data_IF_716612941536
#
_entry.id   IF_716612941536
#
_cell.length_a   1.000
_cell.length_b   1.000
_cell.length_c   1.000
_cell.angle_alpha   90.00
_cell.angle_beta   90.00
_cell.angle_gamma   90.00
#
_symmetry.space_group_name_H-M   'P 1'
#
loop_
_entity.id
_entity.type
_entity.pdbx_description
1 polymer ?
#
# COMPACT_ATOMS: atom_id res chain seq x y z
N UNK A 1 1.34 18.48 16.71
CA UNK A 1 0.28 18.25 15.96
C UNK A 1 1.18 17.33 14.89
N UNK A 2 -0.38 16.42 14.86
CA UNK A 2 -0.37 15.35 14.00
C UNK A 2 -0.04 15.74 12.47
N UNK A 3 0.37 15.57 11.97
CA UNK A 3 0.76 15.82 10.26
C UNK A 3 -0.11 14.93 9.49
N UNK A 4 -0.96 15.22 8.93
CA UNK A 4 -2.08 15.18 7.64
C UNK A 4 -1.22 14.48 6.92
N UNK A 5 -1.71 13.42 6.43
CA UNK A 5 -0.78 12.53 5.55
C UNK A 5 -1.94 12.31 4.30
N UNK A 6 -1.47 11.94 2.98
CA UNK A 6 -2.47 11.50 1.85
C UNK A 6 -2.53 9.61 2.44
N UNK A 7 -4.35 9.38 1.83
CA UNK A 7 -4.24 8.38 1.97
C UNK A 7 -5.46 7.88 0.50
N UNK A 8 -5.48 6.46 0.56
CA UNK A 8 -6.47 6.14 -0.84
C UNK A 8 -7.53 5.04 -0.13
N UNK A 9 -9.17 5.14 -0.15
CA UNK A 9 -10.05 4.41 -0.05
C UNK A 9 -10.18 4.09 -1.26
N UNK A 10 -10.09 2.33 -1.46
CA UNK A 10 -10.53 1.68 -2.49
C UNK A 10 -12.35 1.16 -2.59
N UNK A 11 -12.84 1.46 -3.52
CA UNK A 11 -14.29 1.00 -3.80
C UNK A 11 -14.47 0.44 -5.20
N UNK A 12 -15.91 -0.22 -5.27
CA UNK A 12 -16.00 -0.59 -6.79
C UNK A 12 -16.40 0.37 -7.39
N UNK A 13 -16.23 -0.05 -8.92
CA UNK A 13 -16.22 1.11 -10.07
C UNK A 13 -18.03 1.83 -9.82
N UNK A 14 -18.52 3.15 -9.97
CA UNK A 14 -19.17 3.92 -9.91
C UNK A 14 -19.96 4.37 -8.65
N UNK A 15 -19.12 3.77 -7.46
CA UNK A 15 -19.12 4.13 -6.05
C UNK A 15 -18.05 5.31 -5.29
N UNK A 16 -17.24 6.03 -6.23
CA UNK A 16 -16.48 6.93 -6.33
C UNK A 16 -16.98 8.08 -5.66
N UNK A 17 -17.81 8.86 -6.00
CA UNK A 17 -18.73 10.42 -5.76
C UNK A 17 -19.57 9.84 -4.38
N UNK A 18 -20.26 8.26 -4.42
CA UNK A 18 -20.81 8.54 -2.90
C UNK A 18 -19.65 8.56 -1.75
N UNK A 19 -18.57 7.83 -1.79
CA UNK A 19 -17.66 7.45 -0.58
C UNK A 19 -16.71 8.94 -0.65
N UNK A 20 -16.65 10.03 -1.86
CA UNK A 20 -16.27 10.93 -1.77
C UNK A 20 -17.06 12.19 -0.90
N UNK A 21 -18.16 11.50 -1.02
CA UNK A 21 -19.14 12.20 -0.02
C UNK A 21 -19.06 11.88 1.54
N UNK A 22 -19.21 10.58 1.77
CA UNK A 22 -19.17 9.99 2.28
C UNK A 22 -17.78 11.00 3.44
N UNK A 23 -16.34 10.80 2.97
CA UNK A 23 -15.54 11.01 3.63
C UNK A 23 -15.18 12.64 3.38
N UNK A 24 -16.32 13.74 2.90
CA UNK A 24 -16.39 14.85 3.10
C UNK A 24 -17.10 15.47 4.17
N UNK A 25 -18.44 14.01 4.34
CA UNK A 25 -19.21 14.68 5.78
C UNK A 25 -18.07 14.27 7.18
N UNK A 26 -17.09 13.39 7.14
CA UNK A 26 -16.63 12.99 8.13
C UNK A 26 -15.44 13.87 8.49
N UNK A 27 -15.21 14.73 7.56
CA UNK A 27 -14.13 15.74 8.03
C UNK A 27 -12.84 15.72 6.99
N UNK A 28 -12.90 14.50 5.86
CA UNK A 28 -11.37 15.17 5.33
C UNK A 28 -11.69 16.27 4.22
N UNK A 29 -10.18 16.17 4.08
CA UNK A 29 -9.81 17.35 3.45
C UNK A 29 -8.94 16.74 1.79
N UNK A 30 -8.78 17.39 0.67
CA UNK A 30 -8.23 17.31 -0.07
C UNK A 30 -8.55 16.12 -1.04
N UNK A 31 -10.02 15.90 -0.85
CA UNK A 31 -11.07 14.65 -1.57
C UNK A 31 -10.40 14.85 -3.07
N UNK A 32 -10.01 13.94 -3.91
CA UNK A 32 -9.91 13.59 -5.07
C UNK A 32 -10.78 12.38 -5.77
N UNK A 33 -11.56 12.11 -6.51
CA UNK A 33 -12.17 10.75 -6.95
C UNK A 33 -10.56 10.49 -8.35
N UNK A 34 -10.54 8.99 -8.16
CA UNK A 34 -9.84 8.51 -9.37
C UNK A 34 -10.64 7.11 -9.64
N UNK A 35 -10.11 5.94 -10.51
CA UNK A 35 -10.95 4.83 -10.90
C UNK A 35 -10.75 4.20 -9.52
N UNK A 36 -12.08 3.89 -9.28
CA UNK A 36 -12.42 2.82 -7.84
C UNK A 36 -11.64 2.76 -6.73
N UNK A 37 -11.23 3.84 -6.80
CA UNK A 37 -10.94 4.77 -5.28
C UNK A 37 -11.14 6.37 -5.39
N UNK A 38 -10.49 6.44 -3.71
CA UNK A 38 -10.87 8.29 -3.64
C UNK A 38 -9.63 8.40 -3.00
N UNK A 39 -8.75 9.60 -3.31
CA UNK A 39 -7.42 9.99 -2.92
C UNK A 39 -8.26 11.26 -1.39
N UNK A 40 -7.60 11.24 -0.13
CA UNK A 40 -7.90 12.39 0.52
C UNK A 40 -7.28 12.47 1.57
N UNK A 41 -7.34 13.44 2.54
CA UNK A 41 -5.76 13.36 3.63
C UNK A 41 -6.43 13.86 4.19
N UNK A 42 -5.57 13.14 6.13
CA UNK A 42 -6.40 13.54 7.36
C UNK A 42 -5.43 13.01 8.04
N UNK A 43 -5.20 13.10 9.41
CA UNK A 43 -4.09 12.49 10.63
C UNK A 43 -4.54 11.44 10.56
N UNK A 44 -3.79 10.87 12.01
CA UNK A 44 -4.07 8.92 12.39
C UNK A 44 -5.18 9.20 12.96
N UNK A 45 -6.00 9.81 13.91
CA UNK A 45 -7.35 10.36 14.33
C UNK A 45 -8.55 10.03 13.40
N UNK A 46 -8.13 10.76 12.09
CA UNK A 46 -9.03 10.50 11.10
C UNK A 46 -8.88 9.16 10.24
N UNK A 47 -7.88 8.38 10.07
CA UNK A 47 -7.90 7.54 9.57
C UNK A 47 -8.27 6.33 10.34
N UNK A 48 -8.74 5.92 11.25
CA UNK A 48 -9.26 5.28 12.36
C UNK A 48 -10.72 5.55 12.45
N UNK A 49 -11.05 6.89 12.34
CA UNK A 49 -12.32 7.29 12.19
C UNK A 49 -12.79 6.99 10.56
N UNK A 50 -12.33 6.85 9.98
CA UNK A 50 -12.54 6.55 8.26
C UNK A 50 -12.77 5.06 8.54
N UNK A 51 -11.79 4.06 8.97
CA UNK A 51 -11.96 2.47 9.09
C UNK A 51 -13.32 2.47 9.80
N UNK A 52 -13.43 3.56 10.56
CA UNK A 52 -15.06 2.84 11.42
C UNK A 52 -16.33 2.96 10.54
N UNK A 53 -16.05 4.20 9.90
CA UNK A 53 -17.41 4.97 9.76
C UNK A 53 -17.80 4.79 8.41
N UNK A 54 -16.56 4.75 7.55
CA UNK A 54 -16.99 4.71 6.13
C UNK A 54 -17.88 3.49 5.40
N UNK A 55 -18.95 3.14 4.82
CA UNK A 55 -19.80 2.09 4.35
C UNK A 55 -19.43 1.63 3.32
N UNK A 56 -19.13 2.91 2.27
CA UNK A 56 -18.48 2.31 0.68
C UNK A 56 -17.01 2.15 0.31
N UNK A 57 -16.18 2.25 1.00
CA UNK A 57 -15.00 1.75 1.30
C UNK A 57 -14.37 0.28 1.49
N UNK A 58 -13.60 -0.20 0.54
CA UNK A 58 -13.35 -1.65 0.45
C UNK A 58 -12.27 -2.17 1.60
N UNK A 59 -11.19 -1.00 1.40
CA UNK A 59 -10.19 -0.75 2.19
C UNK A 59 -9.30 0.29 1.72
N UNK A 60 -8.75 0.57 3.50
CA UNK A 60 -8.19 1.96 3.02
C UNK A 60 -6.55 1.48 3.25
N UNK A 61 -5.46 2.93 2.25
CA UNK A 61 -4.10 2.25 2.23
C UNK A 61 -3.78 3.63 2.23
N UNK A 62 -2.40 3.67 2.92
CA UNK A 62 -1.31 4.46 3.41
C UNK A 62 -0.54 4.41 2.74
N UNK A 63 -0.45 5.35 1.65
CA UNK A 63 1.01 5.09 0.90
C UNK A 63 2.41 5.67 1.45
N UNK A 64 3.47 4.84 1.13
CA UNK A 64 4.81 5.29 2.38
C UNK A 64 5.83 5.10 0.79
N UNK A 65 6.23 4.59 -0.28
CA UNK A 65 7.28 4.59 -0.70
C UNK A 65 6.59 4.56 -2.13
N UNK A 66 6.75 5.18 -2.88
CA UNK A 66 6.84 5.22 -4.61
C UNK A 66 8.54 5.26 -5.27
N UNK A 67 8.10 4.60 -6.52
CA UNK A 67 8.99 4.79 -6.98
C UNK A 67 9.28 4.04 -9.09
N UNK A 68 9.99 4.17 -9.56
CA UNK A 68 9.83 3.65 -11.01
C UNK A 68 10.85 2.30 -11.39
N UNK A 69 10.08 1.22 -11.99
CA UNK A 69 10.78 -0.11 -12.44
C UNK A 69 10.15 -0.43 -13.73
N UNK A 70 11.12 -0.99 -14.30
CA UNK A 70 10.15 -1.67 -15.29
C UNK A 70 10.62 -2.98 -15.90
N UNK A 71 11.06 -3.92 -14.72
CA UNK A 71 11.03 -5.35 -14.66
C UNK A 71 11.31 -5.67 -12.98
N UNK A 72 11.19 -6.81 -13.16
CA UNK A 72 11.89 -7.40 -11.94
C UNK A 72 13.10 -7.19 -11.04
N UNK A 73 13.75 -6.97 -11.88
CA UNK A 73 15.64 -6.49 -11.23
C UNK A 73 15.29 -5.30 -10.55
N UNK A 74 14.51 -4.49 -11.38
CA UNK A 74 14.68 -2.63 -10.70
C UNK A 74 13.53 -3.09 -9.39
N UNK A 75 12.68 -3.28 -10.15
CA UNK A 75 11.45 -3.78 -8.90
C UNK A 75 12.36 -4.07 -7.43
N UNK A 76 13.24 -5.47 -7.31
CA UNK A 76 13.83 -5.82 -6.55
C UNK A 76 14.67 -4.80 -5.35
N UNK A 77 15.78 -4.43 -6.85
CA UNK A 77 16.41 -3.29 -5.96
C UNK A 77 15.91 -1.86 -5.18
N UNK A 78 14.70 -1.71 -6.00
CA UNK A 78 13.98 -0.40 -5.33
C UNK A 78 13.46 -1.03 -4.06
N UNK A 79 12.94 -1.98 -3.71
CA UNK A 79 12.29 -2.55 -2.62
C UNK A 79 13.28 -3.04 -1.65
N UNK A 80 14.43 -3.23 -1.99
CA UNK A 80 15.43 -3.55 -1.28
C UNK A 80 16.30 -2.41 -0.22
N UNK A 81 16.53 -1.09 -1.57
CA UNK A 81 16.98 0.01 -0.64
C UNK A 81 16.08 0.78 0.16
N UNK A 82 14.75 0.10 0.58
CA UNK A 82 14.23 1.48 1.45
C UNK A 82 14.05 0.72 3.03
N UNK A 83 14.21 1.51 3.56
CA UNK A 83 14.41 1.32 5.27
C UNK A 83 13.12 0.61 5.83
N UNK A 84 12.87 -0.62 5.76
CA UNK A 84 12.04 -1.66 6.01
C UNK A 84 12.01 -1.25 7.66
N UNK A 85 12.68 -1.29 8.28
CA UNK A 85 12.44 -1.15 10.24
C UNK A 85 12.01 0.08 10.37
N UNK A 86 11.56 0.67 9.48
CA UNK A 86 10.86 2.13 9.70
C UNK A 86 9.28 1.61 9.35
N UNK A 87 8.91 0.80 8.54
CA UNK A 87 7.39 -0.06 8.57
C UNK A 87 7.20 -0.87 9.36
N UNK A 88 8.16 -1.77 9.46
CA UNK A 88 7.79 -3.17 10.61
C UNK A 88 8.42 -3.75 11.24
N UNK A 89 8.17 -4.46 11.95
CA UNK A 89 9.44 -5.33 12.86
C UNK A 89 9.79 -6.95 12.37
N UNK A 90 11.09 -7.54 12.51
CA UNK A 90 11.39 -8.63 11.75
C UNK A 90 10.52 -9.74 12.35
N UNK A 91 10.19 -9.44 13.70
CA UNK A 91 9.38 -10.61 14.20
C UNK A 91 7.82 -10.92 13.95
N UNK A 92 7.34 -9.40 13.06
CA UNK A 92 6.18 -9.72 12.71
C UNK A 92 6.17 -10.27 11.56
N UNK A 93 4.89 -10.59 11.18
CA UNK A 93 4.20 -11.61 9.62
C UNK A 93 3.81 -10.62 8.85
N UNK A 94 3.64 -11.06 7.38
CA UNK A 94 3.46 -10.27 6.35
C UNK A 94 2.58 -10.20 5.31
N UNK A 95 2.22 -9.65 4.63
CA UNK A 95 1.76 -10.24 3.66
C UNK A 95 1.71 -9.53 2.28
N UNK A 96 1.88 -8.95 0.91
CA UNK A 96 1.90 -8.80 -0.23
C UNK A 96 0.43 -8.78 -0.73
N UNK A 97 -0.27 -8.15 -1.05
CA UNK A 97 -1.15 -8.09 -2.32
C UNK A 97 -0.95 -7.01 -3.40
N UNK A 98 -0.81 -7.31 -4.77
CA UNK A 98 0.35 -6.96 -5.82
C UNK A 98 -1.29 -6.75 -7.16
N UNK A 99 -1.34 -5.29 -7.33
CA UNK A 99 -2.33 -5.12 -8.84
C UNK A 99 -1.40 -4.92 -10.22
N UNK A 100 -1.41 -5.53 -10.58
CA UNK A 100 -0.28 -5.04 -11.79
C UNK A 100 -1.35 -4.77 -13.09
N UNK A 101 -0.68 -3.26 -13.56
CA UNK A 101 -1.37 -2.97 -15.04
C UNK A 101 -0.10 -2.47 -15.65
N UNK A 102 -0.35 -2.65 -16.89
CA UNK A 102 0.19 -2.24 -18.26
C UNK A 102 1.25 -3.24 -18.71
N UNK A 103 2.72 -2.84 -19.61
CA UNK A 103 3.25 -3.71 -20.24
C UNK A 103 4.47 -4.30 -19.89
N UNK A 104 5.17 -3.96 -18.93
CA UNK A 104 6.27 -4.13 -18.36
C UNK A 104 5.98 -5.61 -17.20
N UNK A 105 5.09 -5.37 -16.28
CA UNK A 105 4.94 -6.91 -15.55
C UNK A 105 3.43 -7.50 -15.99
N UNK A 106 4.06 -8.76 -16.30
CA UNK A 106 2.77 -9.64 -16.79
C UNK A 106 2.47 -10.99 -16.06
N UNK A 107 3.10 -10.58 -14.72
CA UNK A 107 3.04 -11.72 -13.60
C UNK A 107 2.59 -11.54 -12.47
N UNK A 108 1.24 -11.35 -11.75
CA UNK A 108 1.02 -10.38 -10.32
C UNK A 108 1.62 -11.23 -9.50
N UNK A 109 1.39 -12.75 -8.94
CA UNK A 109 2.16 -13.55 -8.41
C UNK A 109 3.79 -13.37 -8.37
N UNK A 110 4.23 -13.20 -9.52
CA UNK A 110 5.95 -13.27 -9.41
C UNK A 110 6.53 -11.95 -9.03
N UNK A 111 5.61 -11.09 -9.39
CA UNK A 111 6.16 -10.00 -9.06
C UNK A 111 5.88 -9.66 -7.55
N UNK A 112 5.00 -10.12 -6.54
CA UNK A 112 4.49 -10.46 -5.03
C UNK A 112 5.83 -10.76 -4.81
N UNK A 113 6.18 -12.29 -5.33
CA UNK A 113 6.96 -13.00 -5.16
C UNK A 113 8.69 -12.30 -4.70
N UNK A 114 8.48 -11.78 -6.19
CA UNK A 114 10.07 -10.85 -6.05
C UNK A 114 9.95 -9.66 -4.73
N UNK A 115 8.97 -9.22 -4.68
CA UNK A 115 8.60 -7.85 -3.58
C UNK A 115 8.96 -8.47 -2.15
N UNK A 116 8.56 -9.85 -1.96
CA UNK A 116 8.93 -10.15 -0.94
C UNK A 116 10.46 -10.49 -0.35
N UNK A 117 10.92 -11.13 -1.42
CA UNK A 117 12.65 -11.96 -1.42
C UNK A 117 13.30 -10.15 -1.01
N UNK A 118 12.68 -9.00 -1.84
CA UNK A 118 13.54 -8.11 -1.17
C UNK A 118 13.47 -7.60 0.25
N UNK A 119 12.01 -7.40 0.53
CA UNK A 119 12.12 -7.53 2.19
C UNK A 119 12.77 -8.59 2.55
N UNK A 120 12.40 -9.53 3.20
CA UNK A 120 13.07 -10.16 3.75
C UNK A 120 14.85 -10.42 3.54
N UNK A 121 15.34 -10.14 2.26
CA UNK A 121 16.80 -9.89 1.84
C UNK A 121 17.10 -8.80 3.00
N UNK A 122 16.51 -7.81 2.36
CA UNK A 122 16.89 -6.70 3.21
C UNK A 122 16.94 -6.56 5.03
N UNK A 123 16.00 -7.44 5.41
CA UNK A 123 15.76 -7.82 6.96
C UNK A 123 17.28 -8.72 7.10
N UNK A 124 17.41 -9.44 6.19
CA UNK A 124 18.71 -10.76 6.90
C UNK A 124 19.90 -9.91 6.65
N UNK A 125 20.14 -8.93 5.75
CA UNK A 125 21.50 -7.87 5.58
C UNK A 125 21.55 -7.13 6.73
N UNK A 126 20.49 -6.50 7.22
CA UNK A 126 20.50 -5.32 8.40
C UNK A 126 20.23 -5.81 9.68
N UNK A 127 19.65 -6.90 10.00
CA UNK A 127 19.39 -7.55 11.41
C UNK A 127 19.62 -8.99 11.48
N UNK A 128 20.02 -9.69 10.55
CA UNK A 128 19.96 -11.18 10.25
C UNK A 128 18.94 -11.91 11.11
N UNK A 129 17.86 -11.58 10.87
CA UNK A 129 16.96 -11.66 10.75
C UNK A 129 15.48 -11.86 10.15
N UNK A 130 14.84 -12.86 9.74
CA UNK A 130 13.55 -12.88 8.68
C UNK A 130 12.55 -12.59 9.19
N UNK A 131 11.75 -11.91 8.66
CA UNK A 131 10.45 -11.82 8.56
C UNK A 131 9.43 -13.21 8.14
N UNK A 132 8.20 -13.38 8.56
CA UNK A 132 7.72 -14.67 7.99
C UNK A 132 6.42 -14.39 7.37
N UNK A 133 6.28 -14.57 6.31
CA UNK A 133 4.92 -14.74 5.80
C UNK A 133 3.57 -15.50 6.21
N UNK A 134 2.66 -14.63 6.69
CA UNK A 134 1.13 -14.95 6.53
C UNK A 134 0.02 -14.60 6.20
N UNK A 135 0.06 -15.43 4.78
CA UNK A 135 -1.57 -14.81 3.70
C UNK A 135 -2.93 -14.73 4.57
N UNK A 136 -3.12 -15.48 5.77
CA UNK A 136 -3.95 -15.24 6.33
C UNK A 136 -4.63 -13.95 7.29
N UNK A 137 -3.33 -14.51 8.11
CA UNK A 137 -3.56 -13.17 8.97
C UNK A 137 -2.01 -12.20 9.32
N UNK A 138 -1.81 -11.63 8.57
CA UNK A 138 -0.68 -10.91 8.67
C UNK A 138 -0.46 -9.88 10.22
N UNK A 139 0.43 -9.57 10.32
CA UNK A 139 0.69 -8.55 11.28
C UNK A 139 0.58 -6.96 10.65
N UNK A 140 1.15 -7.18 9.62
CA UNK A 140 1.31 -5.81 8.24
C UNK A 140 1.10 -6.78 6.74
N UNK A 141 0.01 -6.21 5.86
CA UNK A 141 -0.39 -6.09 5.10
C UNK A 141 -0.03 -4.87 3.95
N UNK A 142 0.74 -5.03 3.28
CA UNK A 142 1.24 -4.55 2.17
C UNK A 142 0.48 -4.55 0.90
N UNK A 143 0.50 -3.52 0.21
CA UNK A 143 -0.26 -3.29 -1.17
C UNK A 143 0.71 -2.46 -2.10
N UNK A 144 1.17 -3.85 -3.24
CA UNK A 144 1.99 -3.15 -4.21
C UNK A 144 1.04 -2.47 -5.49
N UNK A 145 0.92 -1.20 -6.16
CA UNK A 145 0.43 -1.22 -7.15
C UNK A 145 1.36 -1.04 -7.98
N UNK A 146 0.95 -1.22 -9.27
CA UNK A 146 2.00 -1.04 -10.31
C UNK A 146 1.15 -0.28 -11.88
N UNK A 147 1.51 0.50 -12.17
CA UNK A 147 1.11 1.07 -13.07
C UNK A 147 2.04 1.14 -14.21
N UNK A 148 1.83 0.81 -15.71
CA UNK A 148 3.23 0.97 -16.40
C UNK A 148 4.43 0.54 -15.73
N UNK A 149 5.51 1.79 -15.24
CA UNK A 149 6.71 2.10 -14.42
C UNK A 149 6.44 2.36 -13.26
N UNK A 150 5.18 2.92 -13.26
CA UNK A 150 5.27 3.87 -11.29
C UNK A 150 4.31 2.68 -10.56
N UNK A 151 5.64 2.16 -9.37
CA UNK A 151 5.09 1.14 -8.32
C UNK A 151 4.89 2.45 -7.03
N UNK A 152 4.08 1.82 -6.59
CA UNK A 152 3.83 2.40 -5.10
C UNK A 152 3.24 1.05 -4.20
N UNK A 153 3.77 1.64 -3.13
CA UNK A 153 3.51 0.88 -1.65
C UNK A 153 2.79 1.33 -0.70
N UNK A 154 1.71 1.01 0.06
CA UNK A 154 1.30 1.57 0.94
C UNK A 154 0.69 0.10 2.01
#
# INVERSE_FOLDING_TARGET
MENNFEMLAKTFYGMEKILAKELLQLGAINIREGNRLVHFMGDKGFMYKANLCLRTAIKILKPFYQFSAENEAELYNQIYQFDWKTIMDPDQTFAIDSVVFGKYFNHTLYTSQRCKDAIVDRFRMDLKKRPSVDKRHPDIRLHLHIFNRKCSLS
#
